data_IF_095105897927
#
_entry.id   IF_095105897927
#
_cell.length_a   1.000
_cell.length_b   1.000
_cell.length_c   1.000
_cell.angle_alpha   90.00
_cell.angle_beta   90.00
_cell.angle_gamma   90.00
#
_symmetry.space_group_name_H-M   'P 1'
#
loop_
_entity.id
_entity.type
_entity.pdbx_description
1 polymer ?
#
# COMPACT_ATOMS: atom_id res chain seq x y z
N UNK A 1 12.36 3.09 -42.46
CA UNK A 1 13.46 3.90 -41.43
C UNK A 1 12.62 4.58 -40.39
N UNK A 2 12.36 3.88 -39.32
CA UNK A 2 11.47 4.33 -38.13
C UNK A 2 13.04 5.22 -37.03
N UNK A 3 12.89 6.65 -37.22
CA UNK A 3 13.56 7.06 -36.33
C UNK A 3 13.63 6.71 -34.89
N UNK A 4 14.25 6.13 -34.25
CA UNK A 4 14.27 5.47 -32.51
C UNK A 4 14.19 7.12 -31.93
N UNK A 5 13.49 7.53 -31.11
CA UNK A 5 13.80 8.93 -31.16
C UNK A 5 14.86 8.48 -29.28
N UNK A 6 15.61 9.29 -29.28
CA UNK A 6 16.68 9.04 -28.26
C UNK A 6 16.15 9.32 -26.96
N UNK A 7 15.59 8.11 -26.30
CA UNK A 7 15.54 8.20 -24.72
C UNK A 7 16.59 9.16 -23.84
N UNK A 8 16.02 10.12 -23.81
CA UNK A 8 16.94 11.15 -22.77
C UNK A 8 17.08 10.28 -21.26
N UNK A 9 18.52 10.61 -21.11
CA UNK A 9 19.21 9.79 -19.99
C UNK A 9 18.37 10.70 -18.54
N UNK A 10 17.11 11.01 -17.98
CA UNK A 10 16.58 10.93 -17.42
C UNK A 10 16.35 10.15 -15.95
N UNK A 11 17.52 9.90 -15.20
CA UNK A 11 17.43 9.12 -13.87
C UNK A 11 16.31 8.64 -13.51
N UNK A 12 15.45 9.26 -13.28
CA UNK A 12 14.03 9.85 -12.85
C UNK A 12 13.39 9.07 -14.18
N UNK A 13 12.43 8.35 -14.24
CA UNK A 13 11.21 7.85 -14.96
C UNK A 13 9.61 8.53 -14.43
N UNK A 14 8.60 8.83 -14.96
CA UNK A 14 7.34 9.28 -14.69
C UNK A 14 6.49 7.98 -15.14
N UNK A 15 5.75 7.55 -14.59
CA UNK A 15 4.53 6.86 -14.90
C UNK A 15 3.25 7.15 -14.71
N UNK A 16 2.57 7.71 -15.43
CA UNK A 16 1.15 7.60 -14.80
C UNK A 16 -0.12 6.76 -14.96
N UNK A 17 -0.62 6.50 -13.83
CA UNK A 17 -1.26 5.17 -13.54
C UNK A 17 -3.41 6.32 -13.47
N UNK A 18 -4.01 5.77 -14.27
CA UNK A 18 -5.31 6.10 -14.40
C UNK A 18 -6.06 5.06 -14.52
N UNK A 19 -7.43 4.84 -13.63
CA UNK A 19 -8.22 3.93 -13.70
C UNK A 19 -9.68 4.51 -13.00
N UNK A 20 -10.61 3.76 -13.62
CA UNK A 20 -11.78 4.41 -12.67
C UNK A 20 -11.63 4.34 -11.24
N UNK A 21 -11.07 5.05 -10.49
CA UNK A 21 -10.90 5.35 -8.97
C UNK A 21 -9.23 5.37 -8.33
N UNK A 22 -8.93 5.26 -8.55
CA UNK A 22 -7.05 5.15 -8.78
C UNK A 22 -6.96 6.43 -10.08
N UNK A 23 -5.66 6.99 -9.01
CA UNK A 23 -4.77 7.91 -9.92
C UNK A 23 -3.71 8.26 -8.73
N UNK A 24 -2.81 7.54 -9.69
CA UNK A 24 -1.24 7.96 -9.41
C UNK A 24 -0.37 8.48 -9.94
N UNK A 25 0.98 8.93 -10.11
CA UNK A 25 2.03 9.25 -10.08
C UNK A 25 3.19 8.94 -9.58
N UNK A 26 3.61 7.74 -10.57
CA UNK A 26 4.79 6.88 -9.97
C UNK A 26 5.98 7.83 -10.93
N UNK A 27 7.02 8.25 -9.85
CA UNK A 27 8.46 8.47 -9.87
C UNK A 27 9.48 7.83 -10.00
N UNK A 28 10.50 6.78 -10.91
CA UNK A 28 11.18 5.47 -10.48
C UNK A 28 12.54 5.67 -10.77
N UNK A 29 13.26 5.69 -10.05
CA UNK A 29 14.69 5.85 -10.10
C UNK A 29 15.57 4.55 -10.50
N UNK A 30 15.86 4.17 -11.38
CA UNK A 30 16.46 3.13 -11.57
C UNK A 30 17.63 2.47 -11.15
N UNK A 31 18.48 3.94 -10.92
CA UNK A 31 19.53 3.96 -10.42
C UNK A 31 19.56 3.55 -8.60
N UNK A 32 18.53 4.01 -8.16
CA UNK A 32 18.64 4.11 -6.68
C UNK A 32 17.55 2.67 -6.50
N UNK A 33 16.84 2.17 -7.45
CA UNK A 33 16.30 0.92 -7.16
C UNK A 33 14.87 1.54 -6.32
N UNK A 34 14.57 2.98 -6.41
CA UNK A 34 13.77 3.46 -5.17
C UNK A 34 12.05 3.60 -7.04
N UNK A 35 11.02 3.45 -6.08
CA UNK A 35 9.58 4.22 -5.92
C UNK A 35 9.07 5.11 -5.56
N UNK A 36 8.61 6.52 -6.21
CA UNK A 36 8.05 7.59 -4.98
C UNK A 36 6.66 6.98 -5.95
N UNK A 37 5.61 7.60 -5.01
CA UNK A 37 4.08 7.03 -5.49
C UNK A 37 3.54 8.52 -4.97
N UNK A 38 3.05 9.52 -5.47
CA UNK A 38 2.73 10.38 -5.17
C UNK A 38 0.44 10.02 -5.74
N UNK A 39 0.20 9.96 -4.56
CA UNK A 39 -1.77 9.77 -4.62
C UNK A 39 -2.26 11.13 -4.81
N UNK A 40 -2.97 10.99 -6.28
CA UNK A 40 -3.54 12.23 -6.13
C UNK A 40 -5.15 12.17 -5.30
N UNK A 41 -5.54 11.38 -4.69
CA UNK A 41 -7.18 10.53 -4.25
C UNK A 41 -7.15 10.68 -2.97
N UNK A 42 -7.88 10.19 -2.03
CA UNK A 42 -8.40 9.89 -0.73
C UNK A 42 -7.83 8.62 -0.63
N UNK A 43 -6.86 7.88 -0.18
CA UNK A 43 -6.96 6.79 0.43
C UNK A 43 -6.01 5.51 -0.22
N UNK A 44 -4.88 4.73 0.06
CA UNK A 44 -4.71 3.38 -0.54
C UNK A 44 -5.91 2.64 -0.82
N UNK A 45 -6.08 2.04 -1.90
CA UNK A 45 -6.78 1.37 -2.28
C UNK A 45 -5.59 0.01 -2.95
N UNK A 46 -6.57 -1.56 -2.34
CA UNK A 46 -5.39 -2.73 -2.67
C UNK A 46 -5.22 -2.77 -4.30
N UNK A 47 -6.35 -2.04 -5.20
CA UNK A 47 -5.76 -1.85 -6.83
C UNK A 47 -4.24 -1.61 -6.58
N UNK A 48 -4.75 -0.08 -5.92
CA UNK A 48 -3.38 1.20 -6.18
C UNK A 48 -1.87 0.07 -5.76
N UNK A 49 -2.05 -0.75 -4.46
CA UNK A 49 -0.69 -1.77 -4.06
C UNK A 49 -0.35 -2.68 -4.93
N UNK A 50 -1.19 -3.56 -6.06
CA UNK A 50 -1.28 -3.97 -6.91
C UNK A 50 -0.38 -3.55 -8.38
N UNK A 51 -0.87 -2.71 -8.66
CA UNK A 51 -0.48 -1.78 -9.05
C UNK A 51 1.25 -1.25 -9.45
N UNK A 52 1.57 -0.62 -8.38
CA UNK A 52 2.91 -0.19 -7.99
C UNK A 52 3.60 -1.38 -7.83
N UNK A 53 3.03 -2.36 -6.71
CA UNK A 53 3.87 -3.53 -7.19
C UNK A 53 4.20 -4.52 -8.29
N UNK A 54 3.39 -4.10 -8.96
CA UNK A 54 3.23 -5.02 -10.50
C UNK A 54 4.72 -4.40 -11.19
N UNK A 55 4.82 -2.88 -11.05
CA UNK A 55 5.44 -2.20 -11.73
C UNK A 55 7.06 -2.40 -10.92
N UNK A 56 7.43 -2.50 -10.11
CA UNK A 56 8.55 -2.20 -9.17
C UNK A 56 8.73 -3.62 -9.27
N UNK A 57 8.12 -4.75 -9.50
CA UNK A 57 8.51 -6.40 -9.87
C UNK A 57 9.45 -6.31 -11.11
N UNK A 58 8.70 -5.69 -12.07
CA UNK A 58 9.03 -5.28 -13.57
C UNK A 58 10.50 -4.55 -13.71
N UNK A 59 10.48 -3.73 -12.70
CA UNK A 59 11.54 -2.91 -13.00
C UNK A 59 12.55 -3.17 -11.88
N UNK A 60 12.50 -4.31 -11.29
CA UNK A 60 13.95 -4.34 -9.95
C UNK A 60 14.31 -3.25 -9.60
N UNK A 61 12.63 -3.00 -9.17
CA UNK A 61 12.90 -1.40 -7.94
C UNK A 61 13.05 -2.41 -6.39
N UNK A 62 13.59 -2.34 -5.39
CA UNK A 62 14.02 -2.65 -4.21
C UNK A 62 13.02 -1.71 -3.22
N UNK A 63 12.98 -0.68 -3.30
CA UNK A 63 12.03 0.22 -2.10
C UNK A 63 10.65 0.82 -3.03
N UNK A 64 9.61 0.90 -2.27
CA UNK A 64 8.67 2.58 -2.45
C UNK A 64 8.71 3.15 -1.37
N UNK A 65 8.00 3.87 -1.45
CA UNK A 65 7.67 4.99 -1.13
C UNK A 65 6.63 6.08 -1.02
N UNK A 66 5.89 6.67 -0.25
CA UNK A 66 5.35 7.71 -0.40
C UNK A 66 4.75 8.91 0.95
N UNK A 67 4.73 10.05 0.52
CA UNK A 67 4.35 11.07 1.61
C UNK A 67 3.07 11.04 1.48
N UNK A 68 2.93 11.22 2.90
CA UNK A 68 1.29 11.49 3.20
C UNK A 68 0.98 11.88 4.43
N UNK A 69 0.00 12.96 4.15
CA UNK A 69 -0.96 13.08 5.81
C UNK A 69 -1.37 12.27 6.68
N UNK A 70 -1.68 12.64 8.05
CA UNK A 70 -1.42 11.94 9.45
C UNK A 70 -2.69 11.56 9.26
N UNK A 71 -3.86 11.43 8.73
CA UNK A 71 -4.87 10.65 8.74
C UNK A 71 -4.97 10.00 7.61
N UNK A 72 -3.74 10.20 6.55
CA UNK A 72 -4.06 8.75 5.39
C UNK A 72 -2.72 7.36 5.89
N UNK A 73 -1.84 7.80 6.89
CA UNK A 73 -0.95 7.06 7.32
C UNK A 73 -1.62 5.15 7.30
N UNK A 74 -2.90 5.57 8.45
CA UNK A 74 -3.70 4.17 8.69
C UNK A 74 -4.07 3.37 7.34
N UNK A 75 -4.60 4.36 6.27
CA UNK A 75 -4.72 3.63 4.81
C UNK A 75 -3.56 3.07 3.93
N UNK A 76 -2.91 3.47 4.13
CA UNK A 76 -1.16 3.05 3.63
C UNK A 76 -1.12 2.05 4.24
N UNK A 77 -0.59 2.18 5.61
CA UNK A 77 -0.44 0.88 6.92
C UNK A 77 -1.42 -0.75 6.33
N UNK A 78 -3.05 -0.30 6.36
CA UNK A 78 -3.16 -1.26 6.20
C UNK A 78 -3.37 -1.97 4.70
N UNK A 79 -3.09 -1.33 3.50
CA UNK A 79 -2.11 -2.36 2.30
C UNK A 79 -0.79 -2.40 2.62
N UNK A 80 -0.04 -2.88 3.41
CA UNK A 80 1.04 -3.29 4.12
C UNK A 80 2.32 -2.16 3.83
N UNK A 81 2.27 -1.38 3.44
CA UNK A 81 3.65 0.21 3.88
C UNK A 81 3.30 0.41 5.41
N UNK A 82 4.82 0.64 5.40
CA UNK A 82 5.02 0.89 7.08
C UNK A 82 5.33 2.24 7.53
N UNK A 83 5.04 3.33 8.40
CA UNK A 83 5.43 4.34 8.54
C UNK A 83 6.82 4.09 8.81
N UNK A 84 7.86 4.91 8.36
CA UNK A 84 9.27 4.76 8.36
C UNK A 84 10.01 6.22 9.19
N UNK A 85 8.85 7.38 8.79
CA UNK A 85 9.64 8.75 9.23
C UNK A 85 8.26 10.00 9.24
N UNK A 86 9.00 10.97 9.87
CA UNK A 86 8.02 12.42 9.91
C UNK A 86 8.93 13.57 9.22
N UNK A 87 8.47 14.18 8.50
CA UNK A 87 9.01 15.32 7.91
C UNK A 87 8.36 16.55 8.61
N UNK A 88 8.67 17.13 9.64
CA UNK A 88 8.34 18.65 10.32
C UNK A 88 7.77 19.46 9.51
N UNK A 89 6.31 20.14 8.79
CA UNK A 89 6.00 21.22 8.68
C UNK A 89 6.02 20.97 6.66
N UNK A 90 6.34 19.46 6.33
CA UNK A 90 6.19 19.31 5.02
C UNK A 90 4.97 20.07 4.37
N UNK A 91 3.91 19.72 4.80
CA UNK A 91 3.04 20.58 4.35
C UNK A 91 2.37 21.73 4.81
N UNK A 92 1.37 23.09 4.13
CA UNK A 92 1.36 24.61 4.45
C UNK A 92 0.99 24.01 6.00
N UNK A 93 0.01 23.20 6.70
CA UNK A 93 -0.56 23.02 7.85
C UNK A 93 0.21 21.86 8.84
N UNK A 94 0.35 20.97 7.95
CA UNK A 94 0.73 19.83 8.91
C UNK A 94 2.05 19.05 8.66
N UNK A 95 2.12 17.95 9.32
CA UNK A 95 3.67 17.11 9.25
C UNK A 95 3.44 16.44 7.79
N UNK A 96 4.27 15.93 6.60
CA UNK A 96 4.57 14.96 6.29
C UNK A 96 5.07 13.60 6.82
N UNK A 97 4.04 12.45 6.67
CA UNK A 97 4.49 10.94 7.08
C UNK A 97 4.80 10.71 6.32
N UNK A 98 6.21 9.61 6.29
CA UNK A 98 6.68 8.47 5.17
C UNK A 98 5.88 7.46 5.45
N UNK A 99 5.85 6.85 4.54
CA UNK A 99 4.89 5.45 4.51
C UNK A 99 6.32 4.92 3.45
N UNK A 100 6.70 3.68 3.77
CA UNK A 100 7.56 2.81 2.97
C UNK A 100 6.75 0.97 2.86
N UNK A 101 7.38 0.46 2.03
CA UNK A 101 7.10 -0.65 1.68
C UNK A 101 8.52 -1.26 0.64
N UNK A 102 9.07 -2.84 1.36
CA UNK A 102 10.02 -3.02 0.71
C UNK A 102 9.88 -4.11 -0.26
N UNK A 103 10.01 -4.25 -1.56
CA UNK A 103 9.81 -5.35 -2.77
C UNK A 103 10.70 -6.48 -2.25
N UNK A 104 10.33 -7.45 -1.53
CA UNK A 104 11.23 -8.49 -1.68
C UNK A 104 10.41 -9.53 -2.29
N UNK A 105 10.99 -10.74 -2.54
CA UNK A 105 10.29 -11.65 -3.21
C UNK A 105 9.58 -12.47 -2.26
N UNK A 106 9.68 -12.47 -1.23
CA UNK A 106 9.02 -12.65 0.25
C UNK A 106 7.96 -12.38 0.84
N UNK A 107 7.68 -11.21 1.05
CA UNK A 107 6.72 -10.45 1.32
C UNK A 107 5.26 -11.34 0.24
N UNK A 108 4.57 -12.57 1.43
CA UNK A 108 3.56 -13.25 1.38
C UNK A 108 2.24 -11.83 1.12
N UNK A 109 2.34 -11.71 -0.28
CA UNK A 109 0.60 -11.03 -0.22
C UNK A 109 -0.25 -11.61 -0.95
N UNK A 110 -1.07 -12.47 -0.13
CA UNK A 110 -1.75 -13.03 -0.44
C UNK A 110 -2.67 -12.16 -0.99
N UNK A 111 -3.21 -12.14 -2.23
CA UNK A 111 -3.98 -10.85 -3.13
C UNK A 111 -5.69 -11.21 -2.20
N UNK A 112 -5.48 -9.89 -1.70
CA UNK A 112 -6.81 -9.74 -1.03
C UNK A 112 -7.22 -8.71 -1.84
N UNK A 113 -8.23 -9.45 -2.64
CA UNK A 113 -9.45 -8.44 -3.37
C UNK A 113 -10.12 -7.69 -2.14
N UNK A 114 -10.67 -6.60 -2.69
CA UNK A 114 -11.45 -5.79 -2.17
C UNK A 114 -12.63 -6.83 -1.67
N UNK A 115 -13.30 -7.87 -2.31
CA UNK A 115 -13.90 -8.71 -1.99
C UNK A 115 -13.88 -9.76 -0.52
N UNK A 116 -12.66 -9.84 -0.44
CA UNK A 116 -11.88 -10.51 0.43
C UNK A 116 -11.29 -9.77 1.87
N UNK A 117 -11.36 -8.19 1.43
CA UNK A 117 -11.01 -7.39 2.47
C UNK A 117 -12.71 -7.32 3.19
N UNK A 118 -13.50 -7.12 2.31
CA UNK A 118 -15.03 -6.91 3.03
C UNK A 118 -15.48 -7.74 3.76
N UNK A 119 -15.47 -9.27 3.10
CA UNK A 119 -15.65 -10.28 3.69
C UNK A 119 -14.85 -10.49 5.03
N UNK A 120 -13.75 -10.21 5.38
CA UNK A 120 -13.03 -10.43 6.06
C UNK A 120 -13.18 -8.95 7.51
N UNK A 121 -13.44 -7.88 7.37
CA UNK A 121 -14.21 -7.01 7.88
C UNK A 121 -15.49 -7.49 8.51
N UNK A 122 -16.45 -7.98 7.34
CA UNK A 122 -17.76 -8.51 8.23
C UNK A 122 -18.05 -9.89 9.14
N UNK A 123 -16.79 -10.30 9.09
CA UNK A 123 -16.42 -11.44 10.06
C UNK A 123 -16.07 -11.07 11.03
N UNK A 124 -15.33 -10.74 11.08
CA UNK A 124 -14.85 -10.06 12.29
C UNK A 124 -15.54 -9.21 12.86
N UNK A 125 -16.77 -8.29 12.12
CA UNK A 125 -17.94 -7.58 12.95
C UNK A 125 -18.87 -8.47 13.86
N UNK A 126 -18.78 -9.93 12.80
CA UNK A 126 -19.96 -10.52 13.31
C UNK A 126 -19.46 -11.41 14.54
N UNK A 127 -18.32 -11.87 14.65
CA UNK A 127 -17.38 -12.54 15.60
C UNK A 127 -17.55 -11.62 16.94
N UNK A 128 -17.34 -10.28 16.23
CA UNK A 128 -17.28 -9.35 17.59
C UNK A 128 -18.47 -9.54 18.01
N UNK A 129 -20.31 -9.42 17.51
CA UNK A 129 -21.45 -9.31 18.41
C UNK A 129 -21.77 -10.73 18.79
N UNK A 130 -21.32 -11.93 18.01
CA UNK A 130 -21.52 -13.15 18.35
C UNK A 130 -20.52 -13.78 19.89
N UNK A 131 -19.50 -12.84 20.60
CA UNK A 131 -18.95 -12.82 21.34
C UNK A 131 -19.79 -12.49 22.76
N UNK A 132 -20.37 -12.00 22.45
CA UNK A 132 -21.96 -11.30 23.48
C UNK A 132 -22.50 -12.63 23.86
N UNK A 133 -22.82 -13.52 22.90
CA UNK A 133 -23.57 -14.59 23.37
C UNK A 133 -23.15 -15.73 23.46
N UNK A 134 -21.58 -15.73 23.81
CA UNK A 134 -20.79 -17.22 24.25
C UNK A 134 -21.22 -17.47 25.30
N UNK A 135 -21.56 -18.26 25.62
CA UNK A 135 -22.27 -19.08 27.63
C UNK A 135 -21.19 -18.71 28.15
N UNK A 136 -21.29 -18.36 29.20
CA UNK A 136 -20.28 -18.00 30.38
C UNK A 136 -18.98 -18.67 30.53
N UNK A 137 -19.64 -20.36 30.72
CA UNK A 137 -19.14 -21.84 30.95
C UNK A 137 -17.79 -21.91 30.23
N UNK A 138 -18.12 -21.64 29.18
CA UNK A 138 -16.43 -21.32 27.88
C UNK A 138 -16.39 -20.25 27.73
N UNK A 139 -16.45 -19.05 28.43
CA UNK A 139 -15.82 -18.13 27.91
C UNK A 139 -14.33 -18.04 28.62
N UNK A 140 -13.44 -17.50 27.37
CA UNK A 140 -12.35 -17.77 28.21
C UNK A 140 -11.22 -19.03 27.83
N UNK A 141 -12.27 -20.07 27.21
CA UNK A 141 -11.92 -21.63 27.08
C UNK A 141 -10.78 -21.23 25.51
N UNK A 142 -9.59 -21.67 26.06
CA UNK A 142 -9.12 -22.19 24.59
C UNK A 142 -9.17 -23.86 24.32
N UNK A 143 -9.13 -23.54 22.46
CA UNK A 143 -8.99 -25.17 22.29
C UNK A 143 -7.55 -25.37 21.43
N UNK A 144 -7.30 -26.72 21.43
CA UNK A 144 -6.65 -26.99 21.02
C UNK A 144 -6.62 -28.33 20.14
N UNK A 145 -6.31 -28.08 18.80
CA UNK A 145 -6.39 -29.68 17.75
C UNK A 145 -5.22 -30.38 18.07
N UNK A 146 -6.00 -31.74 17.95
CA UNK A 146 -5.42 -33.09 18.84
C UNK A 146 -5.28 -33.92 17.04
#
# INVERSE_FOLDING_TARGET
MGTAKAKTDTAVEEVLFKSDGAFLCILMNHRNKLIRVIDFRAGALPAKRLYIQNVAQQEGIEKIITLVEKDEVSSWTKVGFVREGTIPGFYKRSDGHLCGCVVSGRTASAEVSDKGAKLADRTVAQAKRDAKNIPEKIRGGSVTEV
#
